data_IF_273435440090
#
_entry.id   IF_273435440090
#
_cell.length_a   1.000
_cell.length_b   1.000
_cell.length_c   1.000
_cell.angle_alpha   90.00
_cell.angle_beta   90.00
_cell.angle_gamma   90.00
#
_symmetry.space_group_name_H-M   'P 1'
#
loop_
_entity.id
_entity.type
_entity.pdbx_description
1 polymer ?
#
# COMPACT_ATOMS: atom_id res chain seq x y z
N UNK A 1 -8.84 -0.10 6.09
CA UNK A 1 -9.92 -0.17 4.32
C UNK A 1 -8.94 -0.97 3.59
N UNK A 2 -7.89 0.27 3.02
CA UNK A 2 -6.56 0.33 2.36
C UNK A 2 -5.96 -1.37 2.41
N UNK A 3 -5.81 -0.88 3.64
CA UNK A 3 -5.03 -2.88 4.50
C UNK A 3 -6.03 -3.73 4.55
N UNK A 4 -7.14 -4.19 4.83
CA UNK A 4 -8.28 -4.99 4.64
C UNK A 4 -8.16 -5.23 3.37
N UNK A 5 -9.51 -4.51 2.15
CA UNK A 5 -10.14 -4.81 1.49
C UNK A 5 -8.85 -4.67 -0.35
N UNK A 6 -7.46 -4.23 0.28
CA UNK A 6 -6.74 -3.73 -1.19
C UNK A 6 -5.57 -5.06 -0.94
N UNK A 7 -5.42 -5.76 -0.03
CA UNK A 7 -4.73 -7.10 0.28
C UNK A 7 -5.40 -8.36 -0.65
N UNK A 8 -6.69 -8.06 -1.05
CA UNK A 8 -7.11 -9.11 -1.83
C UNK A 8 -7.18 -8.89 -3.37
N UNK A 9 -6.31 -7.51 -3.79
CA UNK A 9 -6.48 -7.47 -4.97
C UNK A 9 -4.58 -7.55 -5.53
N UNK A 10 -3.83 -8.17 -4.26
CA UNK A 10 -2.50 -8.20 -4.25
C UNK A 10 -2.35 -9.66 -4.91
N UNK A 11 -1.62 -9.89 -5.69
CA UNK A 11 -0.95 -11.19 -6.48
C UNK A 11 0.12 -11.99 -5.27
N UNK A 12 0.93 -11.13 -4.51
CA UNK A 12 1.77 -12.07 -3.54
C UNK A 12 1.09 -12.83 -2.51
N UNK A 13 -0.57 -12.20 -2.17
CA UNK A 13 -0.99 -12.52 -1.16
C UNK A 13 -1.76 -13.75 -1.84
N UNK A 14 -2.45 -13.66 -2.87
CA UNK A 14 -2.88 -14.85 -3.66
C UNK A 14 -2.43 -15.86 -4.12
N UNK A 15 -1.18 -15.88 -4.44
CA UNK A 15 0.12 -16.79 -4.67
C UNK A 15 0.47 -17.86 -3.28
N UNK A 16 0.52 -17.17 -2.28
CA UNK A 16 0.30 -18.16 -0.99
C UNK A 16 -0.56 -19.02 -1.04
N UNK A 17 -1.77 -18.85 -1.09
CA UNK A 17 -2.98 -19.48 -0.96
C UNK A 17 -3.27 -20.99 -1.66
N UNK A 18 -2.64 -20.86 -2.94
CA UNK A 18 -2.00 -21.83 -3.58
C UNK A 18 -0.64 -22.72 -3.26
N UNK A 19 -0.17 -21.78 -2.33
CA UNK A 19 1.01 -22.80 -1.36
C UNK A 19 0.49 -23.70 -0.35
N UNK A 20 -0.66 -23.98 -0.48
CA UNK A 20 -1.32 -23.97 1.04
C UNK A 20 -1.64 -25.61 0.83
N UNK A 21 -1.09 -26.36 1.79
CA UNK A 21 -1.35 -27.89 1.66
C UNK A 21 -2.46 -28.51 1.95
N UNK A 22 -3.40 -27.87 2.51
CA UNK A 22 -4.58 -28.68 2.84
C UNK A 22 -5.37 -27.36 3.30
N UNK A 23 -7.03 -27.63 3.18
CA UNK A 23 -8.13 -26.40 3.30
C UNK A 23 -8.35 -26.45 4.79
N UNK A 24 -7.96 -27.39 5.73
CA UNK A 24 -8.11 -26.75 6.68
C UNK A 24 -6.86 -26.09 7.27
N UNK A 25 -5.66 -26.34 7.15
CA UNK A 25 -4.46 -25.21 7.26
C UNK A 25 -4.96 -23.78 6.48
N UNK A 26 -5.43 -23.43 5.66
CA UNK A 26 -6.19 -22.75 5.72
C UNK A 26 -7.13 -21.14 6.92
N UNK A 27 -8.32 -22.30 7.11
CA UNK A 27 -8.97 -21.90 8.09
C UNK A 27 -8.41 -21.92 9.76
N UNK A 28 -7.14 -22.55 10.05
CA UNK A 28 -6.24 -22.28 11.14
C UNK A 28 -5.70 -20.85 10.51
N UNK A 29 -4.80 -20.51 9.78
CA UNK A 29 -4.33 -19.98 8.86
C UNK A 29 -4.94 -18.93 8.98
N UNK A 30 -5.93 -18.45 8.78
CA UNK A 30 -7.25 -17.56 9.20
C UNK A 30 -6.83 -17.02 10.33
N UNK A 31 -7.64 -17.85 11.06
CA UNK A 31 -7.98 -17.32 12.79
C UNK A 31 -6.60 -16.98 13.57
N UNK A 32 -5.62 -17.44 13.19
CA UNK A 32 -4.27 -16.99 13.52
C UNK A 32 -4.18 -15.88 12.96
N UNK A 33 -3.55 -15.64 11.92
CA UNK A 33 -3.70 -14.20 11.14
C UNK A 33 -4.69 -13.46 12.02
N UNK A 34 -5.65 -13.27 12.35
CA UNK A 34 -6.89 -12.50 12.24
C UNK A 34 -6.23 -11.81 14.04
N UNK A 35 -6.02 -13.18 14.78
CA UNK A 35 -5.73 -13.04 16.33
C UNK A 35 -4.22 -12.11 16.22
N UNK A 36 -3.47 -12.67 15.14
CA UNK A 36 -2.27 -11.91 15.28
C UNK A 36 -2.08 -10.36 14.81
N UNK A 37 -3.39 -10.06 14.00
CA UNK A 37 -3.40 -8.65 13.11
C UNK A 37 -4.00 -8.18 13.93
N UNK A 38 -4.90 -8.49 14.71
CA UNK A 38 -5.63 -7.79 15.90
C UNK A 38 -4.60 -7.16 16.93
N UNK A 39 -3.60 -8.27 17.48
CA UNK A 39 -2.60 -7.60 18.60
C UNK A 39 -1.75 -6.73 18.46
N UNK A 40 -1.43 -7.21 16.90
CA UNK A 40 -0.23 -6.01 15.97
C UNK A 40 -0.73 -4.62 16.09
N UNK A 41 -1.95 -4.77 15.26
CA UNK A 41 -2.96 -3.35 15.66
C UNK A 41 -3.13 -2.43 16.98
N UNK A 42 -3.66 -3.47 17.74
CA UNK A 42 -3.73 -2.56 19.22
C UNK A 42 -2.63 -2.57 20.12
N UNK A 43 -1.02 -3.12 19.69
CA UNK A 43 0.10 -2.45 20.18
C UNK A 43 0.84 -1.23 19.39
N UNK A 44 -0.05 -1.25 18.36
CA UNK A 44 0.36 -0.34 17.50
C UNK A 44 -0.05 0.73 17.74
N UNK A 45 -1.75 0.82 18.12
CA UNK A 45 -2.44 2.03 18.26
C UNK A 45 -2.36 2.21 19.82
N UNK A 46 -1.80 1.88 21.01
CA UNK A 46 -1.54 1.66 22.20
C UNK A 46 -0.49 2.34 22.61
N UNK A 47 0.88 1.84 21.35
CA UNK A 47 2.00 2.81 21.60
C UNK A 47 2.16 4.02 21.38
N UNK A 48 1.35 4.36 19.87
CA UNK A 48 0.67 5.67 19.76
C UNK A 48 -0.01 6.60 20.46
N UNK A 49 -1.12 5.97 21.37
CA UNK A 49 -1.01 6.78 22.21
C UNK A 49 -0.75 6.85 23.57
N UNK A 50 0.01 5.97 24.29
CA UNK A 50 1.36 6.35 24.90
C UNK A 50 2.20 7.63 24.95
N UNK A 51 2.76 7.39 23.51
CA UNK A 51 3.63 8.52 22.98
C UNK A 51 3.30 9.82 22.42
N UNK A 52 2.23 9.55 22.33
CA UNK A 52 1.72 11.08 22.69
C UNK A 52 0.63 11.65 23.43
N UNK A 53 0.23 10.67 24.45
CA UNK A 53 -0.44 11.29 25.92
C UNK A 53 0.43 11.82 27.03
N UNK A 54 1.62 10.87 26.76
CA UNK A 54 2.74 11.56 28.00
C UNK A 54 3.37 12.82 28.21
N UNK A 55 3.96 13.38 27.43
CA UNK A 55 4.10 14.99 27.25
C UNK A 55 3.30 15.88 27.58
N UNK A 56 2.17 15.22 27.71
CA UNK A 56 0.66 15.94 27.75
C UNK A 56 0.25 15.61 29.46
N UNK A 57 0.57 14.64 29.84
CA UNK A 57 -0.21 14.25 31.08
C UNK A 57 1.04 14.25 31.89
N UNK A 58 2.26 13.79 31.98
CA UNK A 58 3.32 13.44 32.61
C UNK A 58 4.28 14.87 33.18
N UNK A 59 3.77 15.94 32.82
CA UNK A 59 4.99 16.93 32.97
C UNK A 59 6.20 16.81 31.89
N UNK A 60 6.16 15.76 31.02
CA UNK A 60 7.29 15.70 30.31
C UNK A 60 7.71 16.45 29.04
N UNK A 61 6.96 17.79 28.88
CA UNK A 61 6.89 19.05 27.94
C UNK A 61 8.29 19.13 27.91
N UNK A 62 9.58 19.44 28.73
CA UNK A 62 10.65 19.62 28.67
C UNK A 62 11.51 18.43 28.02
N UNK A 63 11.37 17.52 28.52
CA UNK A 63 11.85 16.73 27.51
C UNK A 63 11.83 16.19 26.00
N UNK A 64 10.35 16.67 25.79
CA UNK A 64 9.79 16.95 24.54
C UNK A 64 10.62 17.88 23.68
N UNK A 65 10.67 19.42 24.27
CA UNK A 65 11.27 20.05 23.49
C UNK A 65 12.54 19.96 23.44
N UNK A 66 13.37 19.46 24.40
CA UNK A 66 14.86 18.91 24.23
C UNK A 66 14.89 18.20 22.86
N UNK A 67 14.38 16.65 22.79
CA UNK A 67 14.39 15.93 21.79
C UNK A 67 14.23 16.91 20.40
N UNK A 68 13.00 17.61 20.76
CA UNK A 68 12.80 18.39 19.71
C UNK A 68 13.71 19.29 18.88
N UNK A 69 14.77 20.15 19.98
CA UNK A 69 15.89 20.75 19.76
C UNK A 69 16.56 20.19 19.14
N UNK A 70 17.07 18.89 19.79
CA UNK A 70 17.81 17.94 19.22
C UNK A 70 17.88 17.88 17.61
N UNK A 71 16.47 17.12 17.07
CA UNK A 71 16.26 16.88 15.93
C UNK A 71 15.65 17.71 15.14
N UNK A 72 15.28 18.97 15.66
CA UNK A 72 15.20 19.88 14.27
C UNK A 72 15.56 21.58 14.41
N UNK A 73 16.72 21.45 15.43
CA UNK A 73 17.50 22.10 15.72
C UNK A 73 16.52 23.63 16.15
N UNK A 74 15.38 23.70 16.19
CA UNK A 74 14.26 24.51 17.10
C UNK A 74 13.59 23.85 18.22
N UNK A 75 13.46 24.77 18.39
CA UNK A 75 12.66 24.88 20.32
C UNK A 75 11.19 24.62 20.35
N UNK A 76 10.48 24.36 19.02
CA UNK A 76 9.10 23.98 18.36
C UNK A 76 9.09 22.42 17.82
N UNK A 77 8.40 22.00 17.89
CA UNK A 77 7.68 20.25 17.81
C UNK A 77 7.82 20.43 16.30
N UNK A 78 8.20 19.98 15.42
CA UNK A 78 7.61 20.03 13.98
C UNK A 78 6.33 18.73 13.50
N UNK A 79 5.78 19.79 12.56
CA UNK A 79 4.21 19.48 12.02
C UNK A 79 4.24 17.95 12.25
N UNK A 80 5.01 17.21 11.67
CA UNK A 80 4.99 15.67 11.83
C UNK A 80 5.50 14.84 13.15
N UNK A 81 5.79 15.84 14.32
CA UNK A 81 5.79 15.80 15.68
C UNK A 81 5.77 13.58 15.86
N UNK A 82 4.39 13.46 15.43
CA UNK A 82 4.06 11.79 15.59
C UNK A 82 4.72 10.73 14.87
N UNK A 83 5.21 11.05 13.51
CA UNK A 83 6.53 10.27 13.48
C UNK A 83 7.59 9.96 14.20
N UNK A 84 7.86 10.94 14.97
CA UNK A 84 8.77 10.53 16.32
C UNK A 84 8.65 9.90 17.55
N UNK A 85 7.39 9.76 17.87
CA UNK A 85 7.27 9.77 19.17
C UNK A 85 7.60 8.01 19.72
N UNK A 86 7.51 7.37 18.61
CA UNK A 86 8.09 6.40 18.89
C UNK A 86 9.81 6.03 19.14
N UNK A 87 10.24 6.32 17.84
CA UNK A 87 11.78 6.81 18.52
C UNK A 87 11.75 7.77 19.16
N UNK A 88 11.20 8.61 20.05
CA UNK A 88 11.21 9.74 20.99
C UNK A 88 11.07 8.84 22.26
N UNK A 89 9.90 7.52 22.45
CA UNK A 89 9.57 7.07 23.20
C UNK A 89 11.21 6.09 23.83
N UNK A 90 11.97 5.59 22.86
CA UNK A 90 13.19 4.38 23.18
C UNK A 90 14.30 5.71 22.92
N UNK A 91 14.31 7.04 22.92
CA UNK A 91 15.69 7.62 23.50
C UNK A 91 15.99 7.41 25.14
N UNK A 92 17.02 7.49 25.14
CA UNK A 92 17.30 7.87 27.15
C UNK A 92 16.95 9.22 27.06
N UNK A 93 16.39 10.11 26.51
CA UNK A 93 15.98 11.34 26.89
C UNK A 93 14.24 11.14 27.54
N UNK A 94 13.72 10.59 27.09
CA UNK A 94 12.44 9.65 27.92
C UNK A 94 12.54 9.45 28.90
N UNK A 95 13.58 8.56 29.88
CA UNK A 95 13.96 8.21 30.85
C UNK A 95 12.85 6.74 31.31
N UNK A 96 11.85 6.00 29.96
CA UNK A 96 11.27 5.43 30.03
C UNK A 96 11.51 3.79 30.11
N UNK A 97 12.64 3.94 29.20
CA UNK A 97 12.96 2.34 28.71
C UNK A 97 14.39 1.95 29.26
N UNK A 98 15.27 0.64 29.57
CA UNK A 98 16.15 0.50 29.74
C UNK A 98 17.47 1.06 28.17
N UNK A 99 18.44 1.29 28.65
CA UNK A 99 19.56 1.57 27.07
C UNK A 99 19.03 0.14 26.33
N UNK A 100 19.89 -0.74 26.92
CA UNK A 100 19.43 -2.09 26.07
C UNK A 100 18.66 -2.92 25.47
N UNK A 101 17.63 -2.48 25.91
CA UNK A 101 15.62 -2.41 25.73
C UNK A 101 15.73 -1.82 24.29
N UNK A 102 15.65 -0.03 24.38
CA UNK A 102 16.28 0.78 23.45
C UNK A 102 16.94 0.02 22.39
N UNK A 103 18.11 -0.12 22.33
CA UNK A 103 19.13 -0.69 22.13
C UNK A 103 19.00 -1.52 20.51
N UNK A 104 18.06 -2.31 21.41
CA UNK A 104 17.47 -3.91 20.76
C UNK A 104 16.19 -4.05 20.12
N UNK A 105 15.14 -3.01 20.02
CA UNK A 105 13.78 -2.42 19.73
C UNK A 105 14.35 -2.15 18.53
N UNK A 106 15.32 -0.65 17.96
CA UNK A 106 15.44 0.28 17.29
C UNK A 106 16.64 -1.06 16.37
N UNK A 107 17.51 -2.27 16.54
CA UNK A 107 17.87 -3.27 16.03
C UNK A 107 17.28 -3.90 14.99
N UNK A 108 16.61 -3.99 16.04
CA UNK A 108 15.29 -5.08 15.53
C UNK A 108 14.32 -4.65 14.54
N UNK A 109 14.30 -3.43 14.95
CA UNK A 109 13.35 -2.26 13.69
C UNK A 109 13.74 -2.17 12.79
N UNK A 110 15.06 -2.01 12.78
CA UNK A 110 15.79 -1.27 11.69
C UNK A 110 15.85 -3.23 10.62
N UNK A 111 16.57 -3.50 11.16
CA UNK A 111 16.44 -4.96 10.51
C UNK A 111 15.07 -5.48 9.75
N UNK A 112 14.30 -5.68 10.55
CA UNK A 112 12.94 -5.94 10.06
C UNK A 112 12.38 -4.94 8.75
N UNK A 113 12.95 -3.73 9.24
CA UNK A 113 12.57 -2.58 7.69
C UNK A 113 13.74 -2.82 6.53
N UNK A 114 14.67 -3.76 6.74
CA UNK A 114 15.56 -3.63 5.83
C UNK A 114 15.17 -5.03 4.93
N UNK A 115 14.42 -6.25 5.66
CA UNK A 115 14.48 -7.34 4.89
C UNK A 115 13.12 -7.08 3.90
N UNK A 116 12.14 -6.09 4.40
CA UNK A 116 11.01 -6.19 3.72
C UNK A 116 11.18 -5.01 2.92
N UNK A 117 12.02 -3.51 2.70
CA UNK A 117 12.83 -2.91 1.23
C UNK A 117 13.41 -3.75 0.62
N UNK A 118 14.39 -4.60 0.55
CA UNK A 118 15.10 -5.58 -0.41
C UNK A 118 13.90 -6.61 -1.25
N UNK A 119 12.97 -6.52 -0.42
CA UNK A 119 12.11 -7.80 -1.13
C UNK A 119 11.31 -7.04 -2.31
N UNK A 120 11.15 -5.18 -1.71
CA UNK A 120 10.31 -4.49 -3.14
C UNK A 120 11.12 -4.15 -3.81
N UNK A 121 12.44 -3.84 -3.53
CA UNK A 121 13.38 -3.26 -4.73
C UNK A 121 13.59 -4.57 -5.39
N UNK A 122 13.71 -5.89 -4.99
CA UNK A 122 14.16 -7.32 -5.69
C UNK A 122 13.04 -7.71 -7.18
N UNK A 123 11.77 -7.33 -6.06
CA UNK A 123 10.86 -7.52 -6.95
C UNK A 123 10.52 -6.66 -7.80
N UNK A 124 10.23 -5.16 -7.52
CA UNK A 124 10.42 -4.10 -8.57
C UNK A 124 11.67 -4.23 -9.76
N UNK A 125 12.65 -4.51 -9.06
CA UNK A 125 14.03 -4.15 -10.83
C UNK A 125 13.48 -5.58 -10.98
N UNK A 126 13.48 -6.88 -10.44
CA UNK A 126 12.69 -8.06 -11.61
C UNK A 126 11.73 -7.56 -12.41
N UNK A 127 10.47 -7.18 -12.02
CA UNK A 127 9.41 -6.67 -13.19
C UNK A 127 9.84 -5.64 -14.42
N UNK A 128 10.66 -4.79 -13.85
CA UNK A 128 11.31 -4.02 -14.57
C UNK A 128 12.26 -4.67 -15.81
N UNK A 129 13.22 -5.59 -15.32
CA UNK A 129 13.48 -6.81 -16.42
C UNK A 129 12.96 -7.31 -16.74
N UNK A 130 11.82 -8.37 -16.14
CA UNK A 130 10.77 -9.45 -16.68
C UNK A 130 10.10 -9.14 -17.75
N UNK A 131 8.98 -7.84 -17.16
CA UNK A 131 7.52 -7.01 -17.41
C UNK A 131 7.98 -6.04 -18.86
N UNK A 132 8.96 -5.37 -18.96
CA UNK A 132 9.63 -4.30 -19.46
C UNK A 132 10.23 -4.71 -20.70
N UNK A 133 11.33 -5.18 -20.01
CA UNK A 133 12.82 -5.35 -21.03
C UNK A 133 12.50 -6.81 -21.84
N UNK A 134 12.07 -8.32 -21.31
CA UNK A 134 12.32 -9.20 -21.95
C UNK A 134 10.49 -9.12 -22.73
N UNK A 135 9.82 -8.64 -21.73
CA UNK A 135 8.34 -9.10 -22.46
C UNK A 135 7.53 -7.52 -23.52
N UNK A 136 8.34 -6.98 -22.91
CA UNK A 136 8.48 -5.31 -24.01
C UNK A 136 8.93 -5.26 -24.82
N UNK A 137 10.09 -4.46 -24.81
CA UNK A 137 11.07 -4.50 -25.76
C UNK A 137 11.92 -5.38 -26.65
N UNK A 138 12.25 -6.18 -26.44
CA UNK A 138 12.81 -7.48 -26.18
C UNK A 138 11.88 -8.52 -27.19
N UNK A 139 11.12 -8.23 -26.95
CA UNK A 139 10.08 -9.98 -27.76
C UNK A 139 10.38 -10.57 -28.74
N UNK A 140 11.22 -9.90 -29.42
CA UNK A 140 11.31 -10.67 -30.76
C UNK A 140 13.09 -10.82 -30.66
N UNK A 141 13.62 -10.80 -29.81
CA UNK A 141 14.94 -10.78 -29.74
C UNK A 141 15.30 -12.21 -28.31
N UNK A 142 15.55 -13.38 -28.54
CA UNK A 142 16.03 -14.18 -27.53
C UNK A 142 17.18 -13.84 -26.42
N UNK A 143 16.46 -13.10 -25.66
CA UNK A 143 17.28 -12.66 -24.91
C UNK A 143 18.00 -13.34 -23.94
N UNK A 144 19.70 -13.24 -23.63
CA UNK A 144 20.15 -14.17 -22.67
C UNK A 144 19.71 -13.87 -21.45
N UNK A 145 19.95 -15.25 -20.64
CA UNK A 145 19.55 -14.83 -19.05
C UNK A 145 20.78 -13.95 -18.41
N UNK A 146 21.70 -13.80 -19.17
CA UNK A 146 23.36 -12.76 -18.73
C UNK A 146 23.09 -11.57 -18.45
N UNK A 147 21.87 -10.63 -19.30
CA UNK A 147 21.89 -9.83 -20.28
C UNK A 147 20.59 -9.49 -19.32
N UNK A 148 19.25 -10.19 -19.10
CA UNK A 148 18.54 -10.30 -17.93
C UNK A 148 18.82 -9.41 -16.92
N UNK A 149 19.77 -10.47 -16.06
CA UNK A 149 20.34 -10.76 -14.66
C UNK A 149 20.90 -8.68 -14.51
N UNK A 150 22.11 -8.31 -15.66
CA UNK A 150 22.66 -7.65 -15.70
C UNK A 150 21.03 -6.33 -15.76
N UNK A 151 20.39 -6.02 -16.26
CA UNK A 151 19.47 -5.03 -16.52
C UNK A 151 18.92 -5.43 -14.92
N UNK A 152 17.95 -6.04 -14.54
CA UNK A 152 17.63 -6.26 -13.20
C UNK A 152 18.53 -5.63 -12.13
N UNK A 153 20.27 -6.08 -12.11
CA UNK A 153 20.53 -5.52 -11.08
C UNK A 153 21.04 -3.40 -11.22
N UNK A 154 20.79 -3.51 -12.31
CA UNK A 154 21.48 -1.57 -13.28
C UNK A 154 19.61 -1.10 -12.50
N UNK A 155 18.68 -1.53 -12.64
CA UNK A 155 17.08 -1.49 -12.28
C UNK A 155 17.23 -1.21 -10.72
N UNK A 156 17.60 -2.25 -9.67
CA UNK A 156 17.85 -1.90 -8.66
C UNK A 156 18.72 -1.01 -7.99
N UNK A 157 19.78 -0.97 -8.61
CA UNK A 157 20.77 0.57 -8.63
C UNK A 157 19.68 1.82 -8.63
N UNK A 158 19.34 1.94 -10.09
CA UNK A 158 18.28 2.79 -10.06
C UNK A 158 17.11 3.70 -9.22
N UNK A 159 16.48 2.51 -8.78
CA UNK A 159 15.24 2.45 -8.18
C UNK A 159 15.56 2.84 -6.38
N UNK A 160 17.08 2.49 -5.80
CA UNK A 160 17.66 2.73 -5.08
C UNK A 160 18.69 4.05 -4.53
N UNK A 161 18.63 4.92 -6.07
CA UNK A 161 19.23 6.16 -6.15
C UNK A 161 17.95 7.13 -6.06
N UNK A 162 17.12 6.94 -6.34
CA UNK A 162 15.46 7.74 -6.74
C UNK A 162 15.07 7.15 -4.90
N UNK A 163 15.05 6.66 -4.08
CA UNK A 163 14.17 6.55 -3.14
C UNK A 163 15.18 7.34 -2.19
N UNK A 164 16.85 7.18 -2.19
CA UNK A 164 17.50 7.81 -1.29
C UNK A 164 17.13 9.30 -1.71
N UNK A 165 17.14 9.77 -2.80
CA UNK A 165 17.05 11.35 -3.29
C UNK A 165 15.52 11.73 -2.58
N UNK A 166 14.72 10.91 -2.90
CA UNK A 166 13.23 11.04 -2.27
C UNK A 166 12.96 11.40 -0.30
N UNK A 167 13.91 10.15 -0.10
CA UNK A 167 14.60 10.00 1.42
C UNK A 167 15.00 11.52 1.78
N UNK A 168 15.88 12.01 1.47
CA UNK A 168 16.68 13.70 1.66
C UNK A 168 15.93 14.26 2.02
N UNK A 169 14.05 14.65 1.27
CA UNK A 169 13.25 15.24 1.06
C UNK A 169 12.16 14.85 0.81
N UNK A 170 11.66 14.60 2.30
CA UNK A 170 10.61 13.68 1.81
C UNK A 170 8.82 14.52 1.69
N UNK A 171 7.99 14.13 0.98
CA UNK A 171 6.92 15.05 0.37
C UNK A 171 5.96 14.90 1.05
N UNK A 172 6.01 13.73 2.31
CA UNK A 172 4.63 13.45 3.35
C UNK A 172 5.55 12.92 4.15
N UNK A 173 4.01 12.60 5.06
CA UNK A 173 4.55 11.70 6.23
C UNK A 173 4.51 10.00 5.73
N UNK A 174 5.87 9.05 5.84
CA UNK A 174 5.90 7.99 5.67
C UNK A 174 4.61 6.89 5.64
N UNK A 175 3.62 7.15 6.79
CA UNK A 175 2.07 7.10 6.63
C UNK A 175 1.52 7.28 5.63
N UNK A 176 1.43 8.28 5.14
CA UNK A 176 0.72 9.02 3.83
C UNK A 176 1.21 8.26 2.44
N UNK A 177 2.57 8.47 2.64
CA UNK A 177 3.45 7.35 1.45
C UNK A 177 3.26 6.37 0.96
N UNK A 178 2.78 5.74 2.38
CA UNK A 178 2.67 4.08 2.24
C UNK A 178 0.97 3.98 2.30
N UNK A 179 0.26 4.59 2.75
CA UNK A 179 -1.24 4.41 2.26
C UNK A 179 -1.44 4.57 0.59
N UNK A 180 -0.89 5.97 -0.04
CA UNK A 180 -1.18 5.89 -1.03
C UNK A 180 -0.15 5.19 -2.12
N UNK A 181 0.74 4.88 -1.69
CA UNK A 181 1.53 3.32 -2.54
C UNK A 181 0.36 2.17 -2.45
N UNK A 182 -0.10 1.69 -1.63
CA UNK A 182 -0.95 0.51 -1.35
C UNK A 182 -1.96 0.53 -1.86
N UNK A 183 -3.17 2.16 -1.70
CA UNK A 183 -4.04 2.30 -2.65
C UNK A 183 -3.65 2.37 -4.09
N UNK A 184 -2.61 2.99 -4.22
CA UNK A 184 -2.80 2.70 -5.81
C UNK A 184 -2.42 1.47 -6.76
N UNK A 185 -1.50 0.63 -5.48
CA UNK A 185 -1.70 -0.71 -6.58
C UNK A 185 -2.75 -1.65 -6.52
N UNK A 186 -3.47 -1.66 -5.33
CA UNK A 186 -4.72 -2.24 -5.35
C UNK A 186 -5.85 -1.22 -6.35
N UNK A 187 -5.68 -0.10 -6.45
CA UNK A 187 -6.82 0.63 -7.30
C UNK A 187 -6.40 -0.39 -8.42
N UNK A 188 -5.21 -0.28 -9.18
CA UNK A 188 -5.28 -1.38 -10.57
C UNK A 188 -5.80 -2.56 -10.25
N UNK A 189 -5.51 -3.32 -9.47
CA UNK A 189 -5.10 -4.55 -9.58
C UNK A 189 -6.68 -5.69 -9.05
N UNK A 190 -7.33 -4.54 -7.80
CA UNK A 190 -8.21 -5.54 -6.93
C UNK A 190 -9.50 -5.85 -7.78
N UNK A 191 -10.41 -4.92 -9.19
CA UNK A 191 -11.20 -5.10 -9.82
C UNK A 191 -10.84 -6.33 -10.72
N UNK A 192 -9.75 -6.11 -11.84
CA UNK A 192 -9.26 -7.56 -12.52
C UNK A 192 -9.09 -8.37 -11.71
N UNK A 193 -8.80 -8.84 -10.57
CA UNK A 193 -8.10 -9.76 -10.04
C UNK A 193 -9.53 -10.64 -9.70
N UNK A 194 -10.58 -9.80 -8.69
CA UNK A 194 -11.68 -10.70 -8.55
C UNK A 194 -12.52 -11.08 -9.47
N UNK A 195 -12.86 -9.76 -10.75
CA UNK A 195 -13.58 -10.56 -11.33
C UNK A 195 -12.59 -11.54 -12.35
N UNK A 196 -11.42 -11.39 -11.85
CA UNK A 196 -10.75 -12.78 -13.20
C UNK A 196 -11.30 -14.30 -12.43
N UNK A 197 -11.37 -14.34 -11.10
CA UNK A 197 -11.64 -15.11 -10.30
C UNK A 197 -13.28 -15.70 -10.40
N UNK A 198 -14.32 -14.93 -10.31
CA UNK A 198 -15.45 -14.80 -9.67
C UNK A 198 -16.44 -14.87 -11.35
N UNK A 199 -15.89 -14.33 -12.26
CA UNK A 199 -17.13 -13.94 -13.84
C UNK A 199 -16.56 -14.44 -14.92
N UNK A 200 -17.04 -15.07 -15.59
CA UNK A 200 -16.65 -15.86 -16.80
C UNK A 200 -16.66 -14.79 -17.91
N UNK A 201 -17.07 -13.72 -17.39
CA UNK A 201 -17.58 -12.81 -18.47
C UNK A 201 -16.27 -11.97 -18.91
N UNK A 202 -15.17 -12.16 -17.70
CA UNK A 202 -14.33 -11.10 -17.91
C UNK A 202 -13.59 -11.21 -19.48
N UNK A 203 -12.57 -10.19 -19.49
CA UNK A 203 -11.89 -9.59 -21.08
C UNK A 203 -10.38 -9.04 -20.39
N UNK A 204 -9.39 -9.70 -21.28
CA UNK A 204 -8.06 -9.18 -21.49
C UNK A 204 -7.75 -7.35 -21.31
N UNK A 205 -8.87 -6.78 -22.58
CA UNK A 205 -8.79 -5.34 -22.69
C UNK A 205 -9.51 -4.94 -21.30
N UNK A 206 -11.19 -5.47 -21.03
CA UNK A 206 -11.59 -5.21 -19.47
C UNK A 206 -10.96 -4.83 -18.55
N UNK A 207 -9.89 -6.42 -18.35
CA UNK A 207 -9.08 -6.12 -16.73
C UNK A 207 -8.21 -4.88 -17.45
N UNK A 208 -7.18 -4.75 -18.17
CA UNK A 208 -6.02 -3.74 -18.19
C UNK A 208 -6.68 -2.30 -18.24
N UNK A 209 -7.95 -2.07 -18.84
CA UNK A 209 -8.68 -0.72 -19.10
C UNK A 209 -9.21 -0.43 -18.16
N UNK A 210 -10.08 -1.11 -17.15
CA UNK A 210 -11.02 -0.88 -15.98
C UNK A 210 -9.05 -0.25 -14.78
N UNK A 211 -8.59 -1.02 -14.42
CA UNK A 211 -7.35 -0.94 -14.08
C UNK A 211 -6.93 -0.22 -14.65
N UNK A 212 -6.46 0.98 -15.07
CA UNK A 212 -5.90 1.80 -15.61
C UNK A 212 -6.72 3.36 -15.24
N UNK A 213 -8.15 2.77 -15.79
CA UNK A 213 -9.24 3.84 -15.10
C UNK A 213 -8.98 4.04 -13.62
N UNK A 214 -8.71 2.87 -13.32
CA UNK A 214 -8.96 2.84 -11.60
C UNK A 214 -7.79 3.61 -11.08
N UNK A 215 -6.24 3.37 -11.27
CA UNK A 215 -5.30 4.25 -10.93
C UNK A 215 -5.43 5.28 -11.26
N UNK A 216 -6.17 5.94 -12.36
CA UNK A 216 -5.56 7.42 -13.50
C UNK A 216 -6.72 8.22 -11.98
N UNK A 217 -7.74 7.49 -11.73
CA UNK A 217 -8.95 8.43 -10.70
C UNK A 217 -8.12 8.32 -9.69
N UNK A 218 -7.36 6.98 -8.57
CA UNK A 218 -7.07 7.14 -7.60
C UNK A 218 -5.90 8.73 -7.75
N UNK A 219 -4.76 8.42 -8.76
CA UNK A 219 -3.91 9.35 -8.67
C UNK A 219 -4.47 10.99 -8.88
N UNK A 220 -5.58 11.02 -9.64
CA UNK A 220 -6.15 11.92 -10.23
C UNK A 220 -6.94 12.92 -8.46
N UNK A 221 -7.44 12.15 -8.15
CA UNK A 221 -8.06 12.17 -6.66
C UNK A 221 -7.19 12.64 -5.81
N UNK A 222 -6.10 11.94 -5.71
CA UNK A 222 -4.82 12.23 -5.01
C UNK A 222 -4.48 13.81 -5.20
N UNK A 223 -3.87 14.18 -6.19
CA UNK A 223 -3.24 14.71 -6.58
C UNK A 223 -4.12 16.40 -6.56
N UNK A 224 -5.96 15.90 -7.05
CA UNK A 224 -6.50 17.07 -6.84
C UNK A 224 -7.01 17.79 -5.14
N UNK A 225 -7.18 17.15 -3.99
CA UNK A 225 -7.08 17.20 -2.83
C UNK A 225 -6.62 17.12 -1.94
N UNK A 226 -5.24 16.66 -2.22
CA UNK A 226 -4.11 16.35 -1.15
C UNK A 226 -2.92 18.07 -1.11
N UNK A 227 -3.29 18.96 -0.72
CA UNK A 227 -2.31 20.46 -1.29
C UNK A 227 -1.11 19.75 -0.51
N UNK A 228 -0.57 18.95 0.10
CA UNK A 228 0.46 18.48 0.72
C UNK A 228 1.54 18.15 0.11
N UNK A 229 1.10 17.57 -1.50
CA UNK A 229 1.70 16.56 -2.66
C UNK A 229 1.76 17.47 -3.82
N UNK A 230 1.27 18.52 -3.95
CA UNK A 230 1.46 19.60 -5.23
C UNK A 230 2.18 20.60 -4.61
N UNK A 231 3.06 21.18 -6.01
CA UNK A 231 3.66 22.25 -6.04
C UNK A 231 2.87 23.51 -5.47
N UNK A 232 3.34 24.57 -5.00
CA UNK A 232 2.67 25.71 -4.51
C UNK A 232 1.95 26.23 -5.49
N UNK A 233 0.52 25.74 -5.94
CA UNK A 233 -0.33 26.26 -6.85
C UNK A 233 -1.46 25.31 -7.70
N UNK A 234 -1.02 23.76 -7.65
CA UNK A 234 -1.91 23.02 -8.44
C UNK A 234 -2.43 22.41 -7.10
N UNK A 235 -3.26 22.75 -6.03
CA UNK A 235 -4.39 21.92 -5.84
C UNK A 235 -5.87 22.58 -6.48
N UNK A 236 -6.13 21.95 -7.48
CA UNK A 236 -7.31 22.69 -8.10
C UNK A 236 -8.55 22.70 -6.82
N UNK A 237 -8.68 22.10 -5.62
CA UNK A 237 -9.91 22.50 -4.55
C UNK A 237 -8.60 21.97 -3.39
N UNK A 238 -9.02 23.15 -2.25
CA UNK A 238 -8.74 22.46 -0.78
C UNK A 238 -9.95 22.06 -0.13
N UNK A 239 -9.62 20.97 0.40
CA UNK A 239 -10.93 20.80 1.41
C UNK A 239 -11.56 21.56 2.09
N UNK A 240 -11.04 22.50 2.37
CA UNK A 240 -11.51 23.36 2.97
C UNK A 240 -12.80 24.09 2.59
N UNK A 241 -12.69 24.16 1.46
CA UNK A 241 -13.41 24.80 0.26
C UNK A 241 -14.76 24.17 0.02
N UNK A 242 -14.23 22.98 -0.04
CA UNK A 242 -15.43 22.03 -0.54
C UNK A 242 -17.18 21.60 0.40
N UNK A 243 -18.17 21.98 -0.25
CA UNK A 243 -19.37 21.14 0.34
C UNK A 243 -18.86 19.99 1.10
N UNK A 244 -19.94 20.05 2.54
CA UNK A 244 -19.96 18.67 3.12
C UNK A 244 -21.08 17.87 2.48
N UNK A 245 -20.28 16.27 1.32
CA UNK A 245 -21.47 15.65 1.22
C UNK A 245 -22.27 15.23 2.04
N UNK A 246 -21.56 14.46 3.37
CA UNK A 246 -22.43 13.72 4.58
C UNK A 246 -22.44 15.10 6.03
N UNK A 247 -23.31 15.24 6.02
CA UNK A 247 -23.51 16.42 7.14
C UNK A 247 -24.43 16.06 8.08
N UNK A 248 -23.89 15.08 9.21
CA UNK A 248 -24.76 14.64 10.27
C UNK A 248 -23.93 14.98 11.55
N UNK A 249 -24.65 14.80 12.52
CA UNK A 249 -23.85 15.47 13.84
C UNK A 249 -22.55 14.56 14.77
N UNK A 250 -22.86 13.17 13.88
CA UNK A 250 -22.02 11.98 14.27
C UNK A 250 -20.49 11.87 13.06
N UNK A 251 -20.96 12.42 11.92
CA UNK A 251 -20.23 12.17 10.43
C UNK A 251 -20.47 13.72 9.60
N UNK A 252 -19.10 14.05 9.54
CA UNK A 252 -19.26 15.06 8.58
C UNK A 252 -17.69 15.07 7.63
N UNK A 253 -18.57 14.65 6.33
CA UNK A 253 -17.30 14.38 5.15
C UNK A 253 -17.25 14.89 3.72
N UNK A 254 -16.40 15.79 3.74
CA UNK A 254 -16.12 16.11 2.13
C UNK A 254 -15.70 15.45 1.34
N UNK A 255 -15.10 15.95 0.05
CA UNK A 255 -15.00 15.25 -0.84
C UNK A 255 -13.69 14.79 -0.70
N UNK A 256 -12.63 15.55 -0.59
CA UNK A 256 -11.17 15.54 0.09
C UNK A 256 -11.31 14.45 1.21
N UNK A 257 -11.86 14.32 2.01
CA UNK A 257 -11.56 12.93 3.01
C UNK A 257 -11.97 11.67 2.77
N UNK A 258 -12.42 11.47 1.28
CA UNK A 258 -13.22 10.12 0.64
C UNK A 258 -11.63 9.92 0.27
N UNK A 259 -11.14 8.87 1.20
CA UNK A 259 -9.79 7.94 0.87
C UNK A 259 -9.61 7.41 -0.83
N UNK A 260 -8.89 7.96 -1.67
CA UNK A 260 -8.27 7.87 -3.23
C UNK A 260 -9.14 6.24 -3.81
N UNK A 261 -9.05 5.18 -2.77
CA UNK A 261 -9.04 4.38 -2.80
C UNK A 261 -10.55 3.84 -3.20
N UNK A 262 -11.17 4.55 -2.25
CA UNK A 262 -12.85 4.04 -2.23
C UNK A 262 -13.25 4.54 -3.78
N UNK A 263 -13.02 6.31 -4.38
CA UNK A 263 -13.52 6.60 -5.41
C UNK A 263 -12.89 5.91 -6.63
N UNK A 264 -11.79 5.53 -7.05
CA UNK A 264 -11.15 4.62 -7.78
C UNK A 264 -11.94 3.26 -8.02
N UNK A 265 -12.56 2.53 -7.02
CA UNK A 265 -13.47 1.38 -6.88
C UNK A 265 -14.75 1.49 -7.60
N UNK A 266 -14.99 2.72 -7.04
CA UNK A 266 -16.45 3.29 -7.71
C UNK A 266 -16.46 3.36 -9.14
N UNK A 267 -15.17 3.67 -10.31
CA UNK A 267 -15.50 3.56 -11.05
C UNK A 267 -14.80 2.63 -11.85
N UNK A 268 -14.19 1.69 -11.44
CA UNK A 268 -13.27 0.62 -11.94
C UNK A 268 -14.12 -0.35 -12.01
N UNK A 269 -15.50 -0.84 -10.92
CA UNK A 269 -16.71 -1.50 -11.07
C UNK A 269 -17.05 -1.43 -12.72
N UNK A 270 -18.16 -0.74 -11.88
CA UNK A 270 -18.47 -0.63 -13.56
C UNK A 270 -18.30 -0.37 -15.05
N UNK A 271 -16.63 0.54 -15.01
CA UNK A 271 -15.86 0.30 -15.92
C UNK A 271 -15.70 -1.22 -16.90
N UNK A 272 -15.53 -2.35 -15.76
CA UNK A 272 -15.04 -3.06 -16.06
C UNK A 272 -15.78 -3.95 -16.54
N UNK A 273 -17.46 -3.90 -16.22
CA UNK A 273 -18.83 -4.61 -16.43
C UNK A 273 -18.78 -4.25 -17.81
N UNK A 274 -18.70 -2.61 -18.00
CA UNK A 274 -19.07 -2.21 -19.59
C UNK A 274 -18.01 -2.35 -20.67
N UNK A 275 -17.19 -2.57 -20.54
CA UNK A 275 -15.55 -2.58 -21.08
C UNK A 275 -15.75 -4.42 -21.64
N UNK A 276 -16.42 -5.20 -20.64
CA UNK A 276 -16.12 -6.49 -20.86
C UNK A 276 -17.29 -7.47 -21.37
N UNK A 277 -18.27 -6.15 -21.62
CA UNK A 277 -19.77 -6.63 -22.31
C UNK A 277 -19.48 -6.52 -24.02
N UNK A 278 -18.83 -4.65 -24.20
CA UNK A 278 -18.52 -4.23 -25.43
C UNK A 278 -17.65 -5.35 -26.42
N UNK A 279 -16.37 -5.63 -24.88
CA UNK A 279 -15.40 -6.43 -25.87
C UNK A 279 -15.38 -7.81 -25.85
N UNK A 280 -16.38 -8.05 -26.62
CA UNK A 280 -17.09 -9.89 -27.00
C UNK A 280 -16.10 -10.67 -27.57
N UNK A 281 -15.22 -10.21 -28.13
CA UNK A 281 -14.02 -10.85 -29.20
C UNK A 281 -12.50 -11.40 -28.21
N UNK A 282 -12.57 -10.39 -26.99
CA UNK A 282 -11.22 -10.36 -25.99
C UNK A 282 -11.73 -11.55 -25.28
N UNK A 283 -12.50 -12.59 -25.40
CA UNK A 283 -13.20 -13.43 -24.49
C UNK A 283 -11.84 -14.57 -24.27
N UNK A 284 -11.62 -15.19 -23.03
CA UNK A 284 -10.97 -16.36 -23.46
C UNK A 284 -11.70 -17.63 -24.04
N UNK A 285 -11.31 -18.61 -24.36
CA UNK A 285 -11.85 -19.97 -24.83
C UNK A 285 -12.05 -20.31 -24.22
N UNK A 286 -13.91 -20.76 -24.28
CA UNK A 286 -14.68 -21.41 -23.36
C UNK A 286 -14.68 -22.91 -23.13
N UNK A 287 -13.73 -23.24 -23.74
CA UNK A 287 -13.41 -25.13 -22.99
C UNK A 287 -12.36 -24.61 -21.80
N UNK A 288 -11.36 -23.32 -22.08
CA UNK A 288 -10.70 -23.01 -20.71
C UNK A 288 -11.10 -22.47 -19.78
N UNK A 289 -12.77 -21.86 -20.25
CA UNK A 289 -13.11 -21.20 -19.23
C UNK A 289 -14.13 -22.27 -18.11
N UNK A 290 -14.66 -23.01 -19.12
CA UNK A 290 -15.51 -24.08 -18.49
C UNK A 290 -14.23 -25.11 -17.62
N UNK A 291 -13.27 -25.71 -18.11
CA UNK A 291 -11.79 -25.83 -17.06
C UNK A 291 -11.66 -25.39 -15.73
N UNK A 292 -11.72 -24.15 -15.71
CA UNK A 292 -11.02 -23.18 -14.48
C UNK A 292 -12.42 -23.53 -13.36
N UNK A 293 -13.49 -22.90 -13.94
CA UNK A 293 -14.56 -22.32 -13.23
C UNK A 293 -15.25 -24.29 -12.58
N UNK A 294 -14.94 -25.45 -13.78
CA UNK A 294 -15.59 -26.41 -12.87
C UNK A 294 -14.44 -27.11 -11.43
N UNK A 295 -13.78 -26.63 -11.76
CA UNK A 295 -12.96 -26.63 -10.49
C UNK A 295 -13.48 -25.97 -8.85
N UNK A 296 -13.83 -25.12 -9.26
CA UNK A 296 -14.61 -24.32 -8.20
C UNK A 296 -16.25 -24.74 -8.07
N UNK A 297 -16.62 -24.65 -8.56
CA UNK A 297 -18.51 -25.85 -8.70
C UNK A 297 -18.44 -27.57 -8.19
N UNK A 298 -17.37 -27.97 -7.93
CA UNK A 298 -16.81 -29.40 -7.78
C UNK A 298 -16.87 -29.41 -6.49
N UNK A 299 -17.14 -28.56 -5.78
CA UNK A 299 -15.76 -28.40 -4.49
C UNK A 299 -16.85 -27.70 -3.17
N UNK A 300 -18.32 -27.82 -4.03
CA UNK A 300 -19.14 -27.34 -2.88
C UNK A 300 -19.84 -28.49 -2.18
N UNK A 301 -19.96 -29.58 -3.20
CA UNK A 301 -20.64 -31.31 -2.64
C UNK A 301 -19.78 -31.82 -1.63
N UNK A 302 -19.03 -31.95 -1.00
CA UNK A 302 -17.48 -32.12 -0.20
C UNK A 302 -17.40 -31.43 1.03
#
# INVERSE_FOLDING_TARGET
LVTTFGTWGSPQMSTRFFAAKSRKSIRYGMLIAAVWVFVVSFCAWFAGYVGRGQPIIGGATASLKSFATTIAGTGTLPKNWYEYAMPWMLSTESGMIPVWISALFLAGTTAGSLTTGEKLILVAGGSIARDFYQQGVAIKKNVSDEKTLKITRLSIVAIIAIAVLLALNPPSTILDLTMFSWASLNAFTLIPFIAGLYWKGGTRRAALLSGLIALAVAVLWFVCFNPKWTTPGLPLFKPADLPYIINTPWLKARPGDIHEFIVSQLVAIPAFFIISWIDKKGKPEKEFLNKMFAHITQDTDE
#
